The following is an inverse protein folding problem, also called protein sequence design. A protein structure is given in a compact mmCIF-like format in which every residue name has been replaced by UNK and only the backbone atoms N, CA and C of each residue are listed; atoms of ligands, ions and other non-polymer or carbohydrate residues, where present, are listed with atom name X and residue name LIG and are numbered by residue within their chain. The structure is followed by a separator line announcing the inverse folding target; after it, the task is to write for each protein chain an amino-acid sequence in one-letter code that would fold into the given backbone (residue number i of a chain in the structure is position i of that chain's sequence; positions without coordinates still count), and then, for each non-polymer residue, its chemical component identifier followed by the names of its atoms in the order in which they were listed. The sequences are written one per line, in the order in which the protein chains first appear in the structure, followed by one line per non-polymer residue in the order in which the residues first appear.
data_IF_662388959490
#
_entry.id   IF_662388959490
#
_cell.length_a   1.000
_cell.length_b   1.000
_cell.length_c   1.000
_cell.angle_alpha   90.00
_cell.angle_beta   90.00
_cell.angle_gamma   90.00
#
_symmetry.space_group_name_H-M   'P 1'
#
loop_
_entity.id
_entity.type
_entity.pdbx_description
1 polymer ?
#
# COMPACT_ATOMS: atom_id res chain seq x y z
N UNK A 1 14.14 7.50 6.65
CA UNK A 1 13.17 8.70 6.49
C UNK A 1 12.22 8.18 7.77
N UNK A 2 11.31 9.07 8.10
CA UNK A 2 10.43 8.55 9.41
C UNK A 2 9.29 7.62 8.64
N UNK A 3 8.90 6.81 9.79
CA UNK A 3 7.67 5.95 9.13
C UNK A 3 6.68 6.38 10.39
N UNK A 4 5.58 6.31 9.85
CA UNK A 4 4.21 6.70 10.55
C UNK A 4 3.40 5.90 11.00
N UNK A 5 2.41 6.01 11.68
CA UNK A 5 1.68 5.17 12.25
C UNK A 5 0.46 5.65 11.46
N UNK A 6 -0.51 4.99 10.63
CA UNK A 6 -1.53 4.82 9.83
C UNK A 6 -2.94 5.07 11.40
N UNK A 7 -2.68 4.70 12.09
CA UNK A 7 -4.17 4.49 12.96
C UNK A 7 -4.20 5.73 13.62
N UNK A 8 -3.02 6.82 13.76
CA UNK A 8 -3.28 7.90 14.47
C UNK A 8 -3.92 9.09 13.04
N UNK A 9 -5.34 9.37 13.69
CA UNK A 9 -5.78 10.37 12.75
C UNK A 9 -4.90 11.11 11.96
N UNK A 10 -4.12 12.02 12.14
CA UNK A 10 -3.43 13.00 11.88
C UNK A 10 -2.58 12.42 10.68
N UNK A 11 -1.92 11.68 11.06
CA UNK A 11 -1.38 10.69 10.23
C UNK A 11 -1.87 10.71 8.83
N UNK A 12 -3.36 10.13 9.41
CA UNK A 12 -4.18 9.74 8.06
C UNK A 12 -4.64 10.39 7.34
N UNK A 13 -5.08 11.90 7.68
CA UNK A 13 -5.67 13.12 7.35
C UNK A 13 -4.65 13.61 6.21
N UNK A 14 -3.20 13.56 6.29
CA UNK A 14 -1.66 13.70 5.89
C UNK A 14 -1.84 12.95 4.94
N UNK A 15 -2.38 11.22 4.86
CA UNK A 15 -2.09 10.88 3.72
C UNK A 15 -3.56 10.80 2.49
N UNK A 16 -4.81 11.34 3.10
CA UNK A 16 -6.00 11.67 2.51
C UNK A 16 -5.97 12.73 1.63
N UNK A 17 -5.00 13.96 2.68
CA UNK A 17 -4.82 15.27 1.90
C UNK A 17 -3.58 15.07 0.45
N UNK A 18 -2.88 14.51 0.65
CA UNK A 18 -1.82 13.72 -0.53
C UNK A 18 -2.60 13.14 -1.68
N UNK A 19 -3.44 12.58 -1.27
CA UNK A 19 -4.03 11.52 -2.57
C UNK A 19 -5.39 12.78 -3.03
N UNK A 20 -6.40 13.47 -2.29
CA UNK A 20 -6.65 15.03 -3.05
C UNK A 20 -6.29 15.64 -4.11
N UNK A 21 -4.10 15.68 -3.80
CA UNK A 21 -3.90 16.72 -4.63
C UNK A 21 -3.70 15.72 -5.91
N UNK A 22 -4.08 14.64 -6.05
CA UNK A 22 -3.68 14.03 -7.27
C UNK A 22 -5.38 14.13 -8.69
N UNK A 23 -4.95 14.10 -9.76
CA UNK A 23 -5.49 14.61 -10.69
C UNK A 23 -5.73 13.49 -11.90
N UNK A 24 -6.82 12.89 -12.67
CA UNK A 24 -6.60 12.60 -13.64
C UNK A 24 -5.18 12.43 -14.32
N UNK A 25 -4.70 13.68 -14.97
CA UNK A 25 -3.76 14.21 -15.83
C UNK A 25 -2.30 13.96 -14.94
N UNK A 26 -2.27 14.22 -13.64
CA UNK A 26 -1.07 13.59 -12.68
C UNK A 26 -0.25 12.74 -13.44
N UNK A 27 1.20 12.99 -13.77
CA UNK A 27 2.36 12.32 -14.55
C UNK A 27 2.99 11.53 -12.68
N UNK A 28 3.30 9.92 -13.83
CA UNK A 28 4.23 9.65 -12.83
C UNK A 28 5.42 10.18 -13.32
N UNK A 29 6.83 10.38 -11.94
CA UNK A 29 7.99 10.77 -12.02
C UNK A 29 8.89 9.66 -12.21
N UNK A 30 8.28 8.38 -11.66
CA UNK A 30 9.44 7.27 -12.10
C UNK A 30 8.29 5.93 -12.21
N UNK A 31 8.15 4.67 -12.64
CA UNK A 31 7.78 3.39 -12.72
C UNK A 31 6.64 3.87 -13.84
N UNK A 32 5.99 2.75 -14.12
CA UNK A 32 5.19 2.62 -15.42
C UNK A 32 3.84 2.88 -15.25
N UNK A 33 3.39 2.32 -14.04
CA UNK A 33 1.28 2.46 -13.89
C UNK A 33 1.33 3.86 -13.76
N UNK A 34 0.35 3.82 -14.56
CA UNK A 34 -0.96 5.89 -14.37
C UNK A 34 -1.05 6.09 -12.96
N UNK A 35 -1.88 7.00 -13.08
CA UNK A 35 -2.28 7.45 -11.37
C UNK A 35 -3.40 6.92 -10.80
N UNK A 36 -4.11 6.01 -12.14
CA UNK A 36 -5.76 5.61 -11.75
C UNK A 36 -5.17 3.97 -11.46
N UNK A 37 -4.06 3.49 -12.01
CA UNK A 37 -3.71 2.18 -12.13
C UNK A 37 -2.99 2.06 -10.82
N UNK A 38 -2.05 3.57 -10.05
CA UNK A 38 -1.56 3.57 -9.27
C UNK A 38 -2.43 3.30 -7.55
N UNK A 39 -3.51 3.92 -8.25
CA UNK A 39 -4.90 4.20 -6.60
C UNK A 39 -5.30 2.76 -7.09
N UNK A 40 -5.53 2.12 -7.18
CA UNK A 40 -6.08 0.63 -7.68
C UNK A 40 -4.82 -0.40 -7.05
N UNK A 41 -3.54 -0.43 -7.72
CA UNK A 41 -2.14 -0.95 -6.94
C UNK A 41 -2.02 -0.75 -5.29
N UNK A 42 -2.34 0.25 -4.92
CA UNK A 42 -2.24 0.63 -3.04
C UNK A 42 -3.71 -0.34 -2.81
N UNK A 43 -4.60 -0.27 -3.23
CA UNK A 43 -5.37 -0.80 -2.07
C UNK A 43 -5.49 -2.03 -2.24
N UNK A 44 -4.67 -3.13 -2.86
CA UNK A 44 -4.30 -4.40 -2.62
C UNK A 44 -3.83 -4.62 -1.35
N UNK A 45 -2.95 -4.42 -1.28
CA UNK A 45 -2.27 -4.75 0.24
C UNK A 45 -3.39 -4.05 1.35
N UNK A 46 -3.94 -3.03 1.10
CA UNK A 46 -4.76 -2.92 2.07
C UNK A 46 -6.03 -3.61 2.31
N UNK A 47 -6.70 -4.05 1.52
CA UNK A 47 -7.81 -5.00 1.17
C UNK A 47 -7.18 -6.27 1.93
N UNK A 48 -6.30 -6.94 1.74
CA UNK A 48 -5.59 -8.16 2.18
C UNK A 48 -4.94 -7.61 3.10
N UNK A 49 -4.73 -6.30 4.52
CA UNK A 49 -4.67 -6.27 5.58
C UNK A 49 -5.68 -6.06 6.58
N UNK A 50 -7.43 -6.07 5.79
CA UNK A 50 -8.59 -6.29 5.91
C UNK A 50 -8.81 -7.64 6.00
N UNK A 51 -8.09 -8.38 5.37
CA UNK A 51 -8.78 -9.48 4.87
C UNK A 51 -9.55 -9.96 4.30
N UNK A 52 -9.93 -8.77 3.29
CA UNK A 52 -10.82 -9.27 2.07
C UNK A 52 -10.33 -10.36 1.00
N UNK A 53 -9.01 -10.57 1.04
CA UNK A 53 -8.51 -11.48 0.12
C UNK A 53 -7.30 -12.26 0.25
N UNK A 54 -7.18 -13.28 -0.34
CA UNK A 54 -5.96 -14.05 -0.04
C UNK A 54 -4.96 -14.30 -1.48
N UNK A 55 -3.77 -14.32 -1.23
CA UNK A 55 -3.05 -14.33 -2.54
C UNK A 55 -1.73 -15.27 -1.98
N UNK A 56 -2.16 -16.15 -2.86
CA UNK A 56 -1.01 -17.37 -2.92
C UNK A 56 1.06 -17.25 -3.15
N UNK A 57 1.01 -17.12 -2.15
CA UNK A 57 2.26 -16.88 -2.19
C UNK A 57 3.24 -18.09 -3.23
N UNK A 58 4.43 -17.49 -3.37
CA UNK A 58 5.17 -18.53 -4.07
C UNK A 58 5.78 -19.55 -2.60
N UNK A 59 5.94 -20.81 -2.84
CA UNK A 59 6.22 -21.12 -2.08
C UNK A 59 7.50 -21.52 -1.25
N UNK A 60 8.60 -21.10 -2.17
CA UNK A 60 9.97 -20.34 -1.73
C UNK A 60 10.03 -19.25 -1.11
N UNK A 61 9.21 -18.14 -1.37
CA UNK A 61 9.08 -16.79 -0.43
C UNK A 61 8.20 -16.97 0.48
N UNK A 62 7.79 -18.09 0.80
CA UNK A 62 6.95 -18.09 2.08
C UNK A 62 7.78 -18.63 3.21
N UNK A 63 9.24 -18.92 2.55
CA UNK A 63 9.99 -20.03 3.50
C UNK A 63 11.33 -18.81 3.87
N UNK A 64 10.99 -17.79 2.92
CA UNK A 64 12.35 -16.89 3.46
C UNK A 64 11.75 -15.16 3.28
N UNK A 65 10.48 -15.19 3.38
CA UNK A 65 9.57 -13.90 3.35
C UNK A 65 9.92 -13.49 4.73
N UNK A 66 9.45 -13.91 5.39
CA UNK A 66 9.34 -13.99 7.09
C UNK A 66 10.74 -13.35 7.75
N UNK A 67 12.09 -13.62 7.11
CA UNK A 67 13.21 -12.97 7.31
C UNK A 67 13.66 -11.83 6.57
N UNK A 68 12.63 -11.01 5.78
CA UNK A 68 12.93 -10.08 5.51
C UNK A 68 11.73 -8.66 5.41
N UNK A 69 10.63 -9.29 6.61
CA UNK A 69 9.25 -8.79 6.69
C UNK A 69 9.70 -7.15 7.07
N UNK A 70 10.68 -6.83 8.07
CA UNK A 70 11.02 -5.38 8.24
C UNK A 70 11.21 -4.47 7.09
N UNK A 71 11.52 -4.76 6.19
CA UNK A 71 11.44 -4.47 4.78
C UNK A 71 10.41 -3.65 4.59
N UNK A 72 9.05 -3.85 5.35
CA UNK A 72 7.83 -3.21 4.91
C UNK A 72 7.97 -2.44 6.06
N UNK A 73 8.09 -2.14 6.65
CA UNK A 73 8.18 -1.17 8.11
C UNK A 73 9.17 -0.27 8.82
N UNK A 74 10.39 -0.68 8.31
CA UNK A 74 11.64 0.09 8.55
C UNK A 74 11.75 1.38 8.13
N UNK A 75 12.60 2.32 8.84
CA UNK A 75 13.15 3.59 7.72
C UNK A 75 13.86 3.59 6.56
N UNK A 76 13.71 2.38 6.05
CA UNK A 76 15.04 2.74 4.88
C UNK A 76 14.07 2.91 3.53
N UNK A 77 13.96 3.59 3.16
CA UNK A 77 13.15 4.00 1.80
C UNK A 77 13.22 2.77 0.71
N UNK A 78 11.74 2.49 0.07
CA UNK A 78 12.06 1.45 -0.97
C UNK A 78 12.83 2.13 -2.19
N UNK A 79 13.04 1.37 -2.79
CA UNK A 79 14.04 2.29 -3.98
C UNK A 79 12.91 2.82 -5.09
N UNK A 80 13.45 3.50 -5.57
CA UNK A 80 12.49 3.45 -7.11
C UNK A 80 12.81 2.28 -7.96
N UNK A 81 11.57 2.19 -8.42
CA UNK A 81 11.75 0.84 -9.61
C UNK A 81 11.88 -0.49 -9.25
N UNK A 82 11.93 -1.30 -7.90
CA UNK A 82 11.80 -2.20 -7.26
C UNK A 82 10.71 -2.91 -8.28
N UNK A 83 10.82 -4.33 -8.45
CA UNK A 83 9.83 -4.73 -9.25
C UNK A 83 8.61 -5.41 -8.57
N UNK A 84 7.64 -4.65 -9.11
CA UNK A 84 6.28 -5.42 -8.18
C UNK A 84 5.61 -6.86 -8.44
N UNK A 85 5.54 -7.30 -7.71
CA UNK A 85 4.70 -9.07 -7.84
C UNK A 85 4.08 -8.55 -9.09
N UNK A 86 4.24 -9.84 -9.69
CA UNK A 86 3.05 -9.47 -10.90
C UNK A 86 1.79 -9.68 -10.32
N UNK A 87 1.20 -10.38 -9.61
CA UNK A 87 -0.15 -10.62 -8.99
C UNK A 87 -0.46 -9.03 -8.44
N UNK A 88 0.08 -8.14 -8.37
CA UNK A 88 -0.23 -6.86 -7.57
C UNK A 88 0.19 -5.49 -8.67
N UNK A 89 0.41 -5.95 -10.13
CA UNK A 89 0.41 -5.38 -11.43
C UNK A 89 -0.97 -5.06 -11.71
N UNK A 90 -1.14 -3.75 -11.90
CA UNK A 90 -2.50 -3.25 -12.75
C UNK A 90 -2.30 -3.32 -13.90
N UNK A 91 -2.68 -3.76 -14.95
CA UNK A 91 -2.08 -3.83 -16.46
C UNK A 91 -3.61 -3.47 -17.19
N UNK A 92 -4.73 -3.63 -16.08
CA UNK A 92 -6.40 -2.84 -17.13
C UNK A 92 -6.29 -1.15 -16.61
N UNK A 93 -6.97 -0.96 -17.89
CA UNK A 93 -7.19 0.46 -17.64
C UNK A 93 -8.11 0.74 -15.99
N UNK A 94 -7.97 1.87 -15.80
CA UNK A 94 -8.99 2.38 -14.76
C UNK A 94 -9.51 3.50 -14.14
N UNK A 95 -10.87 3.89 -14.20
CA UNK A 95 -11.26 4.90 -13.95
C UNK A 95 -10.62 5.66 -12.50
N UNK A 96 -9.89 6.76 -12.76
CA UNK A 96 -9.46 7.61 -11.75
C UNK A 96 -10.07 7.67 -10.21
N UNK A 97 -11.52 8.71 -10.83
CA UNK A 97 -12.57 9.22 -9.73
C UNK A 97 -12.68 7.47 -8.64
N UNK A 98 -13.24 6.62 -9.65
CA UNK A 98 -13.84 5.70 -8.74
C UNK A 98 -12.83 4.75 -7.79
N UNK A 99 -11.40 4.70 -8.67
CA UNK A 99 -10.07 4.38 -7.74
C UNK A 99 -9.47 5.53 -6.64
N UNK A 100 -9.97 6.70 -6.81
CA UNK A 100 -9.75 7.48 -6.01
C UNK A 100 -10.43 7.52 -4.85
N UNK A 101 -11.83 7.35 -4.93
CA UNK A 101 -13.13 7.57 -3.66
C UNK A 101 -12.33 5.84 -2.98
N UNK A 102 -12.80 4.64 -3.96
CA UNK A 102 -12.27 3.82 -2.84
C UNK A 102 -11.04 3.45 -2.03
N UNK A 103 -9.85 4.45 -2.57
CA UNK A 103 -8.85 4.20 -1.68
C UNK A 103 -9.15 5.46 -0.57
N UNK A 104 -10.19 6.56 -0.94
CA UNK A 104 -10.08 6.93 0.19
C UNK A 104 -11.22 6.54 1.52
N UNK A 105 -12.19 5.84 0.96
CA UNK A 105 -12.97 5.10 2.18
C UNK A 105 -12.28 3.80 2.71
N UNK A 106 -11.45 3.04 1.67
CA UNK A 106 -10.34 2.20 2.79
C UNK A 106 -9.81 2.93 3.70
N UNK A 107 -9.16 4.23 3.56
CA UNK A 107 -8.12 5.08 4.52
C UNK A 107 -8.75 5.94 5.76
N UNK A 108 -10.21 5.83 5.27
CA UNK A 108 -11.34 6.78 6.18
C UNK A 108 -11.57 4.94 7.66
N UNK A 109 -11.68 4.35 7.08
CA UNK A 109 -11.88 3.09 8.11
C UNK A 109 -10.91 2.50 8.88
N UNK A 110 -9.44 2.83 7.67
CA UNK A 110 -8.33 2.27 9.02
C UNK A 110 -8.07 2.79 10.25
N UNK A 111 -8.21 1.07 10.53
CA UNK A 111 -8.11 1.32 12.29
C UNK A 111 -7.71 -0.47 12.86
N UNK A 112 -7.06 -0.17 14.00
CA UNK A 112 -7.03 -1.25 14.84
C UNK A 112 -7.71 -2.86 15.04
N UNK A 113 -9.21 -2.26 14.50
CA UNK A 113 -10.77 -3.58 14.91
C UNK A 113 -10.73 -3.34 13.23
N UNK A 114 -10.40 -3.40 12.41
CA UNK A 114 -10.41 -3.57 10.66
C UNK A 114 -9.22 -4.13 10.79
N UNK A 115 -8.52 -4.29 11.06
CA UNK A 115 -7.23 -5.35 10.60
C UNK A 115 -7.37 -6.92 10.85
N UNK A 116 -8.01 -7.09 10.14
CA UNK A 116 -7.66 -8.99 9.95
C UNK A 116 -6.74 -9.79 10.79
N UNK A 117 -6.66 -10.57 10.92
CA UNK A 117 -5.89 -11.86 11.89
C UNK A 117 -5.11 -12.90 10.95
N UNK A 118 -5.41 -12.28 9.22
CA UNK A 118 -4.83 -13.22 8.52
C UNK A 118 -3.50 -13.14 8.54
N UNK A 119 -2.40 -14.24 8.20
CA UNK A 119 -1.24 -14.42 8.30
C UNK A 119 -0.52 -13.87 6.29
N UNK A 120 0.50 -13.01 7.01
CA UNK A 120 1.06 -12.12 5.34
C UNK A 120 1.31 -13.78 4.71
N UNK A 121 1.04 -14.10 3.13
CA UNK A 121 1.10 -14.79 2.75
C UNK A 121 2.80 -15.29 2.56
N UNK A 122 3.82 -14.29 2.19
CA UNK A 122 4.84 -14.07 2.19
C UNK A 122 5.63 -13.86 3.43
N UNK A 123 5.38 -13.13 3.95
CA UNK A 123 5.57 -12.19 5.50
C UNK A 123 5.24 -13.00 7.03
N UNK A 124 4.21 -13.79 6.89
CA UNK A 124 4.23 -14.74 8.04
C UNK A 124 3.26 -13.56 9.07
N UNK A 125 3.32 -13.93 9.95
CA UNK A 125 2.54 -12.89 11.01
C UNK A 125 2.90 -11.49 11.07
N UNK A 126 2.04 -10.60 11.35
CA UNK A 126 2.33 -9.22 11.42
C UNK A 126 1.34 -9.01 12.43
N UNK A 127 1.88 -7.93 13.39
CA UNK A 127 0.83 -6.65 14.29
C UNK A 127 -0.08 -5.78 13.43
N UNK A 128 -0.49 -5.56 14.36
CA UNK A 128 -1.53 -4.35 13.55
C UNK A 128 -0.67 -2.57 13.17
N UNK A 129 0.23 -2.86 14.53
CA UNK A 129 0.89 -1.30 14.21
C UNK A 129 2.01 -1.71 12.83
N UNK A 130 2.50 -3.27 12.28
CA UNK A 130 3.71 -3.35 11.50
C UNK A 130 2.82 -3.43 9.82
N UNK A 131 1.25 -3.90 9.86
CA UNK A 131 0.11 -3.67 8.88
C UNK A 131 0.29 -1.65 8.68
N UNK A 132 0.22 -0.91 9.96
CA UNK A 132 -0.06 0.19 9.55
C UNK A 132 0.81 0.83 9.02
N UNK A 133 2.08 0.68 9.53
CA UNK A 133 3.28 1.30 9.39
C UNK A 133 3.79 0.65 7.84
N UNK A 134 3.66 -0.41 7.40
CA UNK A 134 4.04 -1.05 6.22
C UNK A 134 2.61 -0.38 4.66
N UNK A 135 1.83 0.14 5.17
CA UNK A 135 0.43 0.58 4.64
C UNK A 135 1.23 2.12 4.35
N UNK A 136 1.78 2.48 5.63
CA UNK A 136 1.91 4.03 5.46
C UNK A 136 3.15 4.56 4.66
N UNK A 137 4.43 3.01 4.52
CA UNK A 137 5.64 3.21 4.09
C UNK A 137 5.10 3.04 2.35
N UNK A 138 3.76 2.14 2.56
CA UNK A 138 3.77 1.88 0.58
C UNK A 138 2.74 3.04 0.21
N UNK A 139 2.05 3.62 0.93
CA UNK A 139 1.08 5.04 0.25
C UNK A 139 2.10 5.37 -0.23
N UNK A 140 3.23 6.27 1.05
CA UNK A 140 3.94 7.27 0.72
C UNK A 140 5.13 7.05 -0.08
N UNK A 141 5.64 5.63 -0.30
CA UNK A 141 6.27 5.53 -1.98
C UNK A 141 6.00 6.34 -2.93
N UNK A 142 4.13 5.58 -3.44
CA UNK A 142 3.57 5.31 -3.98
C UNK A 142 2.96 6.92 -4.28
N UNK A 143 2.88 8.00 -3.34
CA UNK A 143 2.91 9.41 -3.30
C UNK A 143 3.69 10.33 -3.92
N UNK A 144 5.29 9.79 -3.36
CA UNK A 144 6.32 10.52 -3.87
C UNK A 144 6.23 10.39 -5.60
N UNK A 145 5.91 8.60 -5.70
CA UNK A 145 6.14 8.75 -7.44
C UNK A 145 5.53 9.75 -8.18
N UNK A 146 4.03 10.58 -8.06
CA UNK A 146 3.27 11.38 -8.20
C UNK A 146 3.42 12.53 -7.90
N UNK A 147 4.54 12.59 -7.07
CA UNK A 147 5.01 14.02 -6.68
C UNK A 147 4.35 14.70 -5.63
N UNK A 148 3.58 14.08 -4.74
CA UNK A 148 2.32 14.32 -3.91
C UNK A 148 2.70 14.08 -2.84
#
# INVERSE_FOLDING_TARGET
MEIKDLFDPQVRQEMLDRINRLTPQTKRLWGKMDVAQMLAHVQRPINFAYGHHSIKGSPLLKIIGPLFKTVLYNEKPYKQGLPTDPTYIVKEEKNFETEKQQLLDLLHHFSPENIGDKKHPVFGKMTREQWSRATWKHLDHHLKQFGV
#
